data_IF_245464619182
#
_entry.id   IF_245464619182
#
_cell.length_a   1.000
_cell.length_b   1.000
_cell.length_c   1.000
_cell.angle_alpha   90.00
_cell.angle_beta   90.00
_cell.angle_gamma   90.00
#
_symmetry.space_group_name_H-M   'P 1'
#
loop_
_entity.id
_entity.type
_entity.pdbx_description
1 polymer ?
#
# COMPACT_ATOMS: atom_id res chain seq x y z
N UNK A 1 -22.45 -1.94 -4.83
CA UNK A 1 -21.65 -1.61 -5.70
C UNK A 1 -20.51 -2.30 -5.91
N UNK A 2 -20.59 -3.31 -6.83
CA UNK A 2 -19.13 -4.43 -7.41
C UNK A 2 -18.53 -3.56 -8.40
N UNK A 3 -17.07 -3.28 -8.30
CA UNK A 3 -16.02 -3.62 -9.17
C UNK A 3 -14.87 -3.30 -8.84
N UNK A 4 -13.70 -4.26 -9.43
CA UNK A 4 -12.46 -3.83 -9.41
C UNK A 4 -11.54 -4.83 -8.06
N UNK A 5 -11.39 -5.54 -8.21
CA UNK A 5 -10.22 -6.33 -7.83
C UNK A 5 -9.50 -7.19 -8.68
N UNK A 6 -8.58 -6.85 -9.15
CA UNK A 6 -7.92 -7.53 -10.65
C UNK A 6 -6.54 -6.53 -10.57
N UNK A 7 -5.31 -7.92 -10.19
CA UNK A 7 -4.11 -7.82 -11.12
C UNK A 7 -2.71 -7.38 -10.58
N UNK A 8 -2.23 -8.33 -9.58
CA UNK A 8 -0.64 -8.41 -9.12
C UNK A 8 -0.12 -8.07 -10.18
N UNK A 9 1.42 -6.95 -9.27
CA UNK A 9 2.36 -6.81 -10.24
C UNK A 9 3.09 -7.69 -11.33
N UNK A 10 3.71 -7.31 -12.68
CA UNK A 10 5.23 -6.70 -12.37
C UNK A 10 5.96 -5.75 -13.22
N UNK A 11 6.97 -5.31 -13.05
CA UNK A 11 7.75 -4.61 -13.70
C UNK A 11 7.33 -3.15 -14.82
N UNK A 12 7.75 -2.00 -14.58
CA UNK A 12 7.60 -1.38 -15.60
C UNK A 12 8.51 -0.07 -15.06
N UNK A 13 9.76 -0.07 -14.63
CA UNK A 13 10.75 0.95 -14.56
C UNK A 13 11.17 0.92 -16.42
N UNK A 14 10.47 1.85 -17.07
CA UNK A 14 11.76 2.13 -18.29
C UNK A 14 10.67 3.83 -18.47
N UNK A 15 11.30 4.81 -18.77
CA UNK A 15 10.73 6.00 -18.90
C UNK A 15 10.54 5.95 -20.62
N UNK A 16 9.35 6.97 -21.00
CA UNK A 16 8.94 7.75 -22.13
C UNK A 16 7.76 8.84 -21.70
N UNK A 17 8.36 9.80 -22.03
CA UNK A 17 7.46 11.35 -21.54
C UNK A 17 6.52 11.60 -22.97
N UNK A 18 5.30 11.82 -21.84
CA UNK A 18 4.53 12.31 -23.42
C UNK A 18 3.26 11.35 -23.88
N UNK A 19 2.59 10.98 -22.81
CA UNK A 19 0.89 10.57 -22.93
C UNK A 19 0.49 9.88 -21.67
N UNK A 20 -0.49 11.14 -21.20
CA UNK A 20 -2.12 10.38 -19.93
C UNK A 20 -0.84 9.58 -19.12
N UNK A 21 -0.36 9.66 -18.09
CA UNK A 21 -0.29 9.10 -16.30
C UNK A 21 -1.80 9.04 -15.69
N UNK A 22 -2.61 8.10 -16.16
CA UNK A 22 -3.03 7.69 -15.19
C UNK A 22 -2.39 6.95 -13.83
N UNK A 23 -1.95 7.78 -13.31
CA UNK A 23 -1.42 7.45 -12.24
C UNK A 23 -2.66 7.32 -11.29
N UNK A 24 -2.11 5.97 -11.09
CA UNK A 24 -3.52 5.41 -10.18
C UNK A 24 -3.47 5.86 -8.53
N UNK A 25 -4.16 7.26 -8.68
CA UNK A 25 -4.04 8.40 -7.54
C UNK A 25 -5.72 8.52 -7.11
N UNK A 26 -6.03 7.83 -6.27
CA UNK A 26 -8.06 8.00 -5.48
C UNK A 26 -7.84 9.49 -5.52
N UNK A 27 -8.60 10.47 -6.33
CA UNK A 27 -8.33 11.55 -6.06
C UNK A 27 -9.80 12.01 -5.89
N UNK A 28 -10.09 13.10 -4.83
CA UNK A 28 -11.05 13.58 -3.99
C UNK A 28 -11.42 15.32 -4.19
N UNK A 29 -12.13 15.74 -5.09
CA UNK A 29 -12.57 17.10 -5.11
C UNK A 29 -11.41 17.32 -6.53
N UNK A 30 -10.82 16.50 -7.15
CA UNK A 30 -9.85 16.61 -8.46
C UNK A 30 -8.36 16.55 -7.76
N UNK A 31 -8.56 16.76 -6.72
CA UNK A 31 -6.72 16.75 -6.26
C UNK A 31 -6.44 14.80 -5.60
N UNK A 32 -5.07 14.68 -5.25
CA UNK A 32 -4.36 13.57 -5.25
C UNK A 32 -5.03 13.32 -3.34
N UNK A 33 -5.56 12.53 -2.96
CA UNK A 33 -5.64 11.88 -1.78
C UNK A 33 -4.49 11.87 -0.82
N UNK A 34 -4.39 12.58 0.33
CA UNK A 34 -3.25 12.09 1.38
C UNK A 34 -3.65 10.92 2.14
N UNK A 35 -3.07 9.64 1.43
CA UNK A 35 -3.46 8.62 2.50
C UNK A 35 -3.00 8.85 3.71
N UNK A 36 -2.26 9.28 4.37
CA UNK A 36 -2.49 9.35 5.97
C UNK A 36 -3.62 10.05 6.41
N UNK A 37 -4.00 11.05 5.81
CA UNK A 37 -5.63 11.69 6.53
C UNK A 37 -6.54 10.93 6.25
N UNK A 38 -6.34 10.19 4.95
CA UNK A 38 -7.85 9.48 4.67
C UNK A 38 -8.14 8.54 5.49
N UNK A 39 -6.97 7.92 5.86
CA UNK A 39 -7.17 6.38 6.46
C UNK A 39 -7.58 6.86 7.70
N UNK A 40 -7.01 8.60 8.74
CA UNK A 40 -7.02 8.39 9.88
C UNK A 40 -8.40 9.47 10.17
N UNK A 41 -9.25 10.16 9.20
CA UNK A 41 -10.53 10.54 9.15
C UNK A 41 -11.31 9.76 9.53
N UNK A 42 -11.04 8.22 9.19
CA UNK A 42 -12.23 7.09 9.21
C UNK A 42 -13.28 7.30 8.85
N UNK A 43 -13.55 8.22 8.28
CA UNK A 43 -15.21 8.40 7.17
C UNK A 43 -15.78 7.72 6.68
N UNK A 44 -15.10 6.43 5.73
CA UNK A 44 -15.33 5.40 5.51
C UNK A 44 -15.42 3.96 5.61
N UNK A 45 -16.83 3.21 6.08
CA UNK A 45 -16.88 1.87 6.86
C UNK A 45 -16.41 1.19 6.62
N UNK A 46 -16.41 0.85 4.43
CA UNK A 46 -15.87 0.00 4.80
C UNK A 46 -14.20 0.20 4.05
N UNK A 47 -13.51 1.06 3.83
CA UNK A 47 -12.66 1.50 4.65
C UNK A 47 -11.85 0.96 5.82
N UNK A 48 -12.36 1.09 6.94
CA UNK A 48 -12.10 1.05 8.16
C UNK A 48 -11.95 -0.72 8.35
N UNK A 49 -13.17 -1.26 7.82
CA UNK A 49 -13.79 -2.63 7.90
C UNK A 49 -12.03 -3.63 7.46
N UNK A 50 -11.94 -3.03 6.14
CA UNK A 50 -10.80 -3.57 5.32
C UNK A 50 -9.45 -3.46 5.61
N UNK A 51 -9.27 -2.42 6.54
CA UNK A 51 -8.02 -2.27 7.47
C UNK A 51 -8.18 -3.00 8.43
N UNK A 52 -9.19 -3.50 9.38
CA UNK A 52 -9.30 -4.26 10.67
C UNK A 52 -8.90 -6.03 9.81
N UNK A 53 -9.76 -6.15 8.71
CA UNK A 53 -9.43 -7.36 8.23
C UNK A 53 -7.58 -7.89 7.48
N UNK A 54 -7.38 -6.57 6.65
CA UNK A 54 -6.09 -6.72 6.34
C UNK A 54 -4.86 -6.89 7.18
N UNK A 55 -4.82 -5.47 7.91
CA UNK A 55 -3.32 -4.88 9.46
C UNK A 55 -2.94 -6.69 9.93
N UNK A 56 -4.04 -6.87 10.73
CA UNK A 56 -3.26 -7.99 11.46
C UNK A 56 -2.85 -9.30 10.40
N UNK A 57 -3.23 -9.56 8.91
CA UNK A 57 -2.78 -10.54 8.15
C UNK A 57 -1.61 -10.22 7.63
N UNK A 58 -1.09 -8.85 7.70
CA UNK A 58 0.54 -8.33 7.34
C UNK A 58 1.97 -9.18 8.05
N UNK A 59 1.96 -10.15 7.66
CA UNK A 59 3.33 -10.85 8.60
C UNK A 59 4.69 -10.21 7.67
N UNK A 60 5.33 -9.64 8.53
CA UNK A 60 6.28 -8.75 7.61
C UNK A 60 7.60 -9.97 7.41
N UNK A 61 7.64 -11.46 8.30
CA UNK A 61 8.66 -12.53 7.97
C UNK A 61 8.33 -13.10 6.46
N UNK A 62 6.92 -13.20 6.37
CA UNK A 62 6.50 -13.82 5.05
C UNK A 62 7.11 -12.83 4.26
N UNK A 63 7.16 -11.14 4.29
CA UNK A 63 7.24 -10.38 3.20
C UNK A 63 8.68 -10.14 3.01
N UNK A 64 9.43 -10.24 3.79
CA UNK A 64 10.65 -10.53 3.78
C UNK A 64 11.36 -11.97 2.84
N UNK A 65 10.74 -12.80 3.68
CA UNK A 65 11.31 -14.07 2.53
C UNK A 65 10.69 -14.08 1.11
N UNK A 66 9.52 -13.64 0.95
CA UNK A 66 8.91 -13.01 -0.53
C UNK A 66 10.10 -12.44 -1.53
N UNK A 67 10.46 -10.99 -0.66
CA UNK A 67 11.73 -10.40 -1.43
C UNK A 67 12.95 -11.18 -1.71
N UNK A 68 13.12 -11.86 -0.55
CA UNK A 68 14.75 -12.93 -0.81
C UNK A 68 14.76 -13.72 -2.04
N UNK A 69 13.33 -14.00 -2.58
CA UNK A 69 13.04 -15.25 -3.94
C UNK A 69 12.79 -14.46 -4.69
N UNK A 70 12.70 -13.24 -5.21
CA UNK A 70 12.67 -12.22 -6.23
C UNK A 70 13.88 -12.11 -6.94
N UNK A 71 13.95 -12.94 -7.61
CA UNK A 71 14.72 -13.26 -9.18
C UNK A 71 15.33 -11.33 -9.32
N UNK A 72 16.50 -11.25 -9.55
CA UNK A 72 16.60 -10.19 -10.57
C UNK A 72 16.69 -8.45 -10.02
N UNK A 73 16.46 -8.37 -8.41
CA UNK A 73 16.57 -6.96 -8.06
C UNK A 73 17.92 -7.57 -6.62
N UNK A 74 18.32 -6.71 -6.84
CA UNK A 74 19.41 -6.54 -5.88
C UNK A 74 19.05 -6.66 -4.00
N UNK A 75 20.52 -6.87 -3.58
CA UNK A 75 20.01 -7.07 -1.96
C UNK A 75 20.09 -5.87 -1.14
N UNK A 76 20.63 -5.19 -1.75
CA UNK A 76 20.44 -3.32 -1.29
C UNK A 76 19.18 -2.89 -1.26
N UNK A 77 18.33 -3.46 -2.59
CA UNK A 77 16.75 -3.22 -3.17
C UNK A 77 16.22 -3.85 -2.25
N UNK A 78 15.98 -5.06 -1.93
CA UNK A 78 15.57 -5.97 -1.19
C UNK A 78 15.50 -5.76 0.33
N UNK A 79 16.16 -4.86 0.75
CA UNK A 79 16.50 -4.38 2.21
C UNK A 79 15.29 -2.96 2.45
N UNK A 80 15.93 -2.48 1.03
CA UNK A 80 15.15 -1.08 1.08
C UNK A 80 13.65 -1.55 1.70
N UNK A 81 12.85 -2.20 0.28
CA UNK A 81 11.75 -2.56 0.31
C UNK A 81 11.11 -3.47 1.63
N UNK A 82 11.77 -3.88 1.99
CA UNK A 82 11.57 -5.03 3.50
C UNK A 82 11.26 -3.47 4.42
N UNK A 83 12.47 -2.69 4.77
CA UNK A 83 12.49 -1.54 5.60
C UNK A 83 11.23 -0.35 5.33
N UNK A 84 11.05 -0.15 4.14
CA UNK A 84 9.93 0.72 3.61
C UNK A 84 8.73 -0.01 3.62
N UNK A 85 8.18 -0.92 3.87
CA UNK A 85 6.96 -1.45 3.76
C UNK A 85 6.69 -1.77 5.14
N UNK A 86 7.60 -2.29 5.98
CA UNK A 86 7.12 -2.07 6.89
C UNK A 86 7.06 -0.79 8.24
N UNK A 87 8.06 -0.01 7.57
CA UNK A 87 7.70 1.97 8.12
C UNK A 87 6.35 2.32 7.61
N UNK A 88 5.51 1.92 7.02
CA UNK A 88 4.45 2.39 6.06
C UNK A 88 3.34 1.69 7.39
N UNK A 89 3.80 0.38 7.29
CA UNK A 89 3.25 -0.42 8.50
C UNK A 89 2.72 0.23 9.51
N UNK A 90 3.95 0.49 9.85
CA UNK A 90 4.12 0.91 11.84
C UNK A 90 3.60 2.24 11.47
N UNK A 91 3.91 3.40 10.67
CA UNK A 91 3.30 4.49 10.99
C UNK A 91 2.09 4.79 10.74
N UNK A 92 1.59 3.91 9.82
CA UNK A 92 0.16 4.72 8.78
C UNK A 92 -0.43 3.84 9.32
N UNK A 93 -0.49 2.34 8.77
CA UNK A 93 -1.87 1.07 9.23
C UNK A 93 -1.42 1.12 10.71
N UNK A 94 -1.07 0.75 10.83
CA UNK A 94 -0.95 0.11 12.69
C UNK A 94 -1.90 1.21 13.48
N UNK A 95 -1.32 2.51 13.23
CA UNK A 95 -2.24 3.49 14.26
C UNK A 95 -3.56 3.86 13.85
N UNK A 96 -4.14 3.78 12.51
CA UNK A 96 -5.25 3.46 11.78
C UNK A 96 -6.22 1.86 13.12
N UNK A 97 -5.30 1.50 12.44
CA UNK A 97 -5.60 -0.20 12.68
C UNK A 97 -6.25 0.44 14.72
N UNK A 98 -5.25 0.50 15.26
CA UNK A 98 -5.31 0.76 17.29
C UNK A 98 -6.84 1.60 17.13
N UNK A 99 -6.50 3.00 16.37
CA UNK A 99 -7.79 3.77 16.36
C UNK A 99 -9.29 2.96 16.42
N UNK A 100 -9.23 1.97 15.19
CA UNK A 100 -10.44 2.15 14.64
C UNK A 100 -10.70 0.76 15.79
N UNK A 101 -9.30 0.10 16.25
CA UNK A 101 -10.16 -0.90 17.26
C UNK A 101 -10.05 -1.07 18.60
N UNK A 102 -10.28 0.28 18.80
CA UNK A 102 -10.50 1.41 20.19
C UNK A 102 -11.68 1.10 20.39
#
# INVERSE_FOLDING_TARGET
>A
MSKYVEGFLPQKILLLPSSRTVERSIKQNGRKINYYDFLTRMEYEDCNQAIRRIVPKIDKEKIRAFLREVPYICELQKEFYGRYIEARRDKILKPVFDMISS
#
